data_IF_806374393846
#
_entry.id   IF_806374393846
#
_cell.length_a   1.000
_cell.length_b   1.000
_cell.length_c   1.000
_cell.angle_alpha   90.00
_cell.angle_beta   90.00
_cell.angle_gamma   90.00
#
_symmetry.space_group_name_H-M   'P 1'
#
loop_
_entity.id
_entity.type
_entity.pdbx_description
1 polymer ?
#
# COMPACT_ATOMS: atom_id res chain seq x y z
N UNK A 1 9.77 -9.40 -1.60
CA UNK A 1 8.96 -9.24 -2.52
C UNK A 1 7.79 -10.15 -2.88
N UNK A 2 8.28 -10.94 -3.04
CA UNK A 2 7.67 -13.25 -3.33
C UNK A 2 7.04 -13.31 -2.43
N UNK A 3 7.92 -13.35 -0.75
CA UNK A 3 7.21 -13.69 -0.32
C UNK A 3 6.14 -12.85 0.53
N UNK A 4 6.26 -11.63 0.81
CA UNK A 4 4.90 -10.65 1.09
C UNK A 4 3.52 -11.10 0.01
N UNK A 5 4.15 -10.89 -1.22
CA UNK A 5 2.88 -11.58 -2.49
C UNK A 5 2.59 -12.77 -2.09
N UNK A 6 3.17 -13.88 -1.78
CA UNK A 6 2.48 -15.24 -1.41
C UNK A 6 1.46 -14.75 -0.12
N UNK A 7 2.26 -14.14 0.94
CA UNK A 7 1.40 -13.98 2.15
C UNK A 7 0.23 -13.54 2.29
N UNK A 8 -0.08 -12.08 0.90
CA UNK A 8 -1.20 -11.32 0.67
C UNK A 8 -1.95 -11.84 -0.21
N UNK A 9 -2.01 -13.26 -0.85
CA UNK A 9 -2.59 -13.51 -2.06
C UNK A 9 -4.16 -13.34 -1.75
N UNK A 10 -4.49 -12.62 -2.78
CA UNK A 10 -6.18 -12.62 -2.43
C UNK A 10 -6.32 -11.91 -1.39
N UNK A 11 -5.90 -10.51 -0.83
CA UNK A 11 -6.23 -9.96 0.19
C UNK A 11 -7.41 -8.83 0.03
N UNK A 12 -8.75 -9.30 0.85
CA UNK A 12 -9.32 -8.12 0.59
C UNK A 12 -8.83 -6.69 1.02
N UNK A 13 -8.37 -6.54 2.05
CA UNK A 13 -7.60 -5.35 2.63
C UNK A 13 -6.30 -5.86 2.65
N UNK A 14 -5.37 -4.77 2.26
CA UNK A 14 -3.60 -5.26 2.58
C UNK A 14 -3.35 -4.11 2.58
N UNK A 15 -2.82 -3.79 4.08
CA UNK A 15 -1.98 -2.71 4.73
C UNK A 15 -0.90 -2.68 5.08
N UNK A 16 0.12 -1.88 4.30
CA UNK A 16 1.25 -1.99 4.18
C UNK A 16 1.74 -0.69 4.62
N UNK A 17 3.27 -0.59 5.19
CA UNK A 17 4.12 1.01 5.42
C UNK A 17 4.56 1.42 4.17
N UNK A 18 4.58 3.02 4.12
CA UNK A 18 5.12 3.52 3.19
C UNK A 18 5.89 4.69 3.56
N UNK A 19 6.94 4.20 4.28
CA UNK A 19 7.60 5.31 5.13
C UNK A 19 8.16 6.99 4.18
N UNK A 20 8.83 5.90 2.97
CA UNK A 20 9.69 7.20 2.21
C UNK A 20 8.85 6.78 0.80
N UNK A 21 9.43 8.18 -0.43
CA UNK A 21 9.47 7.94 -1.68
C UNK A 21 10.22 7.46 -2.40
N UNK A 22 10.32 6.87 -3.75
CA UNK A 22 10.87 6.60 -4.30
C UNK A 22 12.64 7.18 -4.48
N UNK A 23 12.46 8.43 -4.32
CA UNK A 23 13.80 9.63 -3.95
C UNK A 23 14.83 9.18 -3.36
N UNK A 24 14.02 8.15 -2.00
CA UNK A 24 14.87 8.17 -0.80
C UNK A 24 14.80 6.16 -0.95
N UNK A 25 15.05 5.46 -1.77
CA UNK A 25 15.00 4.02 -1.93
C UNK A 25 16.23 3.48 -0.95
N UNK A 26 17.52 4.11 -1.28
CA UNK A 26 18.57 3.56 -0.04
C UNK A 26 18.33 3.82 1.03
N UNK A 27 17.36 5.10 1.87
CA UNK A 27 17.65 5.23 2.58
C UNK A 27 16.36 3.82 3.62
N UNK A 28 15.04 4.22 2.74
CA UNK A 28 14.48 2.99 3.23
C UNK A 28 15.41 1.40 3.57
N UNK A 29 16.02 1.42 2.72
CA UNK A 29 16.70 -0.14 2.64
C UNK A 29 17.39 0.15 3.53
N UNK A 30 18.50 1.70 4.24
CA UNK A 30 18.62 1.25 5.33
C UNK A 30 18.69 1.61 6.83
N UNK A 31 17.04 1.94 6.76
CA UNK A 31 16.56 2.04 7.84
C UNK A 31 15.42 0.88 7.70
N UNK A 32 15.45 -0.24 7.03
CA UNK A 32 14.37 -1.39 7.17
C UNK A 32 12.84 -0.93 6.84
N UNK A 33 12.43 -0.24 6.01
CA UNK A 33 11.40 0.45 5.65
C UNK A 33 11.83 0.43 4.00
N UNK A 34 9.84 0.68 4.14
CA UNK A 34 9.50 0.71 2.56
C UNK A 34 9.08 1.99 1.69
N UNK A 35 9.48 2.10 0.68
CA UNK A 35 9.01 3.08 -0.59
C UNK A 35 7.34 2.25 -0.40
N UNK A 36 6.54 3.79 -1.00
CA UNK A 36 5.32 3.79 -1.63
C UNK A 36 5.35 2.86 -3.03
N UNK A 37 6.14 2.89 -4.19
CA UNK A 37 5.67 2.36 -4.94
C UNK A 37 6.25 0.56 -5.19
N UNK A 38 7.43 0.69 -3.68
CA UNK A 38 7.51 -1.25 -3.21
C UNK A 38 6.01 -2.01 -2.87
N UNK A 39 5.74 -0.99 -1.60
CA UNK A 39 4.29 -1.52 -1.14
C UNK A 39 3.22 -1.84 -2.01
N UNK A 40 2.96 -1.14 -3.09
CA UNK A 40 2.24 -1.00 -4.36
C UNK A 40 2.36 -2.21 -5.19
N UNK A 41 3.73 -2.63 -5.79
CA UNK A 41 4.36 -3.73 -6.03
C UNK A 41 3.79 -5.17 -5.78
N UNK A 42 3.96 -4.63 -4.00
CA UNK A 42 3.34 -6.32 -3.80
C UNK A 42 1.86 -6.36 -3.50
N UNK A 43 0.99 -5.31 -3.39
CA UNK A 43 -0.32 -5.51 -3.63
C UNK A 43 -0.46 -5.76 -4.39
N UNK A 44 -0.24 -5.72 -6.45
CA UNK A 44 -0.55 -5.56 -7.65
C UNK A 44 -0.28 -7.11 -7.87
N UNK A 45 1.28 -7.90 -7.18
CA UNK A 45 1.73 -8.70 -6.88
C UNK A 45 1.04 -9.96 -6.37
N UNK A 46 0.30 -9.55 -4.93
CA UNK A 46 -0.57 -10.10 -4.61
C UNK A 46 -2.10 -10.48 -4.93
N UNK A 47 -2.40 -9.58 -5.86
CA UNK A 47 -3.89 -9.71 -6.46
C UNK A 47 -4.83 -8.94 -5.29
N UNK A 48 -4.54 -8.30 -4.44
CA UNK A 48 -4.98 -7.80 -3.06
C UNK A 48 -6.04 -6.85 -4.15
N UNK A 49 -7.45 -6.76 -3.07
CA UNK A 49 -8.28 -5.74 -3.95
C UNK A 49 -8.39 -4.33 -3.28
N UNK A 50 -7.62 -4.19 -1.74
CA UNK A 50 -7.36 -2.72 -1.89
C UNK A 50 -6.12 -2.88 -1.27
N UNK A 51 -5.73 -1.58 -0.76
CA UNK A 51 -4.05 -1.12 -0.73
C UNK A 51 -4.30 0.01 0.26
N UNK A 52 -4.02 -0.38 0.96
CA UNK A 52 -4.18 0.71 2.17
C UNK A 52 -2.30 1.04 2.86
N UNK A 53 -2.13 2.22 2.54
CA UNK A 53 -0.68 2.93 2.71
C UNK A 53 -0.33 3.64 4.44
N UNK A 54 0.22 2.85 5.01
CA UNK A 54 0.53 3.97 6.24
C UNK A 54 1.95 3.92 6.84
N UNK A 55 2.21 4.69 8.18
CA UNK A 55 3.39 4.82 8.79
C UNK A 55 4.81 5.91 7.48
N UNK A 56 3.69 7.19 7.57
CA UNK A 56 4.41 7.83 6.34
C UNK A 56 5.16 8.60 7.37
N UNK A 57 6.69 8.98 6.80
CA UNK A 57 7.44 9.70 7.03
C UNK A 57 7.20 11.26 7.34
N UNK A 58 7.11 11.93 8.65
CA UNK A 58 6.55 13.25 8.93
C UNK A 58 7.55 14.24 8.33
N UNK A 59 8.75 13.63 7.25
CA UNK A 59 9.29 14.55 6.24
C UNK A 59 8.79 15.18 5.49
N UNK A 60 7.69 14.16 4.50
CA UNK A 60 6.52 14.50 3.67
C UNK A 60 6.06 15.67 4.00
N UNK A 61 5.51 16.69 3.35
CA UNK A 61 4.56 17.63 3.49
C UNK A 61 3.17 17.47 3.41
N UNK A 62 2.88 16.47 2.59
CA UNK A 62 1.76 15.85 2.18
C UNK A 62 2.17 14.36 1.48
N UNK A 63 0.94 13.44 1.14
CA UNK A 63 1.45 12.43 0.84
C UNK A 63 0.84 12.39 -0.73
N UNK A 64 0.70 13.08 -1.66
CA UNK A 64 0.72 13.58 -2.87
C UNK A 64 1.62 12.98 -4.10
N UNK A 65 2.94 12.78 -3.68
CA UNK A 65 4.23 12.13 -4.06
C UNK A 65 3.68 10.99 -4.08
N UNK A 66 3.45 9.98 -2.62
CA UNK A 66 3.41 8.74 -2.09
C UNK A 66 2.33 8.32 -2.96
N UNK A 67 1.30 8.88 -2.69
CA UNK A 67 -0.03 8.25 -3.74
C UNK A 67 0.26 8.52 -5.24
N UNK A 68 1.35 9.17 -5.86
CA UNK A 68 0.93 9.35 -7.41
C UNK A 68 2.12 8.03 -7.11
N UNK A 69 3.13 7.83 -6.97
CA UNK A 69 4.07 6.78 -7.05
C UNK A 69 3.18 5.12 -6.66
N UNK A 70 2.88 5.14 -5.51
CA UNK A 70 1.67 3.85 -5.25
C UNK A 70 0.67 3.95 -6.42
N UNK A 71 0.21 4.66 -7.02
CA UNK A 71 -0.97 4.74 -8.01
C UNK A 71 -0.36 3.92 -9.53
N UNK A 72 0.97 4.45 -10.02
CA UNK A 72 1.56 3.87 -10.98
C UNK A 72 1.81 2.55 -10.67
N UNK A 73 1.27 1.63 -9.72
CA UNK A 73 1.89 0.43 -9.70
C UNK A 73 0.23 -0.40 -9.02
N UNK A 74 -0.33 0.36 -8.48
CA UNK A 74 -1.99 -0.15 -7.58
C UNK A 74 -2.70 0.99 -7.94
N UNK A 75 -3.70 1.20 -9.23
CA UNK A 75 -4.59 2.56 -9.43
C UNK A 75 -4.95 2.47 -7.91
N UNK A 76 -6.23 1.59 -7.16
CA UNK A 76 -6.21 2.15 -5.89
C UNK A 76 -6.13 2.42 -4.86
N UNK A 77 -4.82 2.77 -4.63
CA UNK A 77 -3.63 2.66 -3.19
C UNK A 77 -4.29 3.86 -2.41
N UNK A 78 -4.63 3.97 -1.28
CA UNK A 78 -5.26 5.00 -0.47
C UNK A 78 -3.93 5.00 0.38
N UNK A 79 -3.69 6.75 0.44
CA UNK A 79 -2.74 6.51 1.48
C UNK A 79 -3.66 7.19 3.31
N UNK A 80 -3.42 5.94 4.58
CA UNK A 80 -3.95 6.44 5.73
C UNK A 80 -4.45 7.90 6.26
N UNK A 81 -4.59 8.37 6.48
CA UNK A 81 -4.52 9.52 7.53
C UNK A 81 -5.36 9.10 8.88
N UNK A 82 -4.94 10.21 9.99
CA UNK A 82 -5.46 9.97 11.57
C UNK A 82 -7.00 10.03 11.29
N UNK A 83 -7.65 9.04 11.97
CA UNK A 83 -9.26 9.09 11.70
C UNK A 83 -9.89 8.64 10.40
N UNK A 84 -8.84 8.18 9.55
CA UNK A 84 -9.66 7.29 8.50
C UNK A 84 -10.03 5.80 8.85
N UNK A 85 -11.39 5.31 8.50
CA UNK A 85 -12.37 4.29 8.74
C UNK A 85 -12.42 3.80 7.27
N UNK A 86 -12.60 2.58 7.15
CA UNK A 86 -12.81 1.60 6.31
C UNK A 86 -13.58 0.49 6.37
N UNK A 87 -15.07 0.71 5.91
CA UNK A 87 -15.56 -0.91 6.19
C UNK A 87 -14.96 -1.70 5.75
N UNK A 88 -15.34 -2.86 6.00
CA UNK A 88 -15.19 -3.95 4.89
C UNK A 88 -16.66 -4.99 5.31
N UNK A 89 -17.62 -4.40 3.88
CA UNK A 89 -18.64 -5.01 4.00
C UNK A 89 -18.48 -6.38 3.04
N UNK A 90 -18.85 -7.78 3.94
CA UNK A 90 -18.30 -8.84 3.34
C UNK A 90 -19.66 -9.20 1.99
N UNK A 91 -20.57 -8.68 1.42
CA UNK A 91 -21.26 -8.73 0.28
C UNK A 91 -20.85 -7.68 -0.11
N UNK A 92 -19.97 -7.13 -0.56
CA UNK A 92 -19.50 -6.85 -1.68
C UNK A 92 -18.06 -7.12 -2.01
N UNK A 93 -17.72 -8.17 -0.83
CA UNK A 93 -16.50 -8.82 -1.48
C UNK A 93 -16.64 -10.08 -1.93
N UNK A 94 -17.47 -10.71 -1.88
CA UNK A 94 -18.09 -11.60 -2.24
C UNK A 94 -18.87 -11.89 -3.48
N UNK A 95 -19.48 -10.49 -4.07
CA UNK A 95 -19.79 -9.93 -5.35
C UNK A 95 -18.93 -10.42 -6.91
N UNK A 96 -17.65 -10.24 -6.37
CA UNK A 96 -16.29 -10.49 -7.42
C UNK A 96 -15.70 -11.98 -7.54
N UNK A 97 -15.98 -13.05 -6.83
CA UNK A 97 -16.36 -13.96 -7.48
C UNK A 97 -17.87 -15.27 -7.53
N UNK A 98 -18.23 -14.36 -8.04
CA UNK A 98 -19.71 -15.08 -9.11
C UNK A 98 -19.47 -14.43 -10.41
#
# INVERSE_FOLDING_TARGET
PEAFATFAAGADVLIMEATFSDEKTDLAREKLHSTARWSAKIAAKAEAKRLILTHISPRHKDDSLLTAQAREEFPEALVAYDGLEILLDRKELDREQM
#
